data_IF_887646322016
#
_entry.id   IF_887646322016
#
_cell.length_a   1.000
_cell.length_b   1.000
_cell.length_c   1.000
_cell.angle_alpha   90.00
_cell.angle_beta   90.00
_cell.angle_gamma   90.00
#
_symmetry.space_group_name_H-M   'P 1'
#
loop_
_entity.id
_entity.type
_entity.pdbx_description
1 polymer ?
#
# COMPACT_ATOMS: atom_id res chain seq x y z
N UNK A 1 -29.29 3.44 4.05
CA UNK A 1 -27.89 4.14 4.55
C UNK A 1 -27.43 2.67 3.62
N UNK A 2 -26.30 3.52 3.02
CA UNK A 2 -25.26 2.43 2.19
C UNK A 2 -24.62 1.91 3.12
N UNK A 3 -24.10 0.51 3.39
CA UNK A 3 -23.80 -0.56 4.02
C UNK A 3 -22.08 -0.03 3.75
N UNK A 4 -21.57 -0.47 4.83
CA UNK A 4 -19.80 0.19 4.40
C UNK A 4 -19.01 -0.74 4.09
N UNK A 5 -18.92 -1.18 2.97
CA UNK A 5 -18.25 -2.36 2.24
C UNK A 5 -19.52 -3.72 3.18
N UNK A 6 -18.77 -4.72 3.19
CA UNK A 6 -19.47 -5.82 3.75
C UNK A 6 -18.62 -6.08 5.22
N UNK A 7 -19.53 -4.59 5.94
CA UNK A 7 -19.71 -4.37 7.73
C UNK A 7 -21.02 -4.86 7.92
N UNK A 8 -21.07 -4.42 9.40
CA UNK A 8 -22.28 -3.81 9.85
C UNK A 8 -22.34 -2.59 10.28
N UNK A 9 -21.23 -1.82 9.83
CA UNK A 9 -21.50 -0.23 9.89
C UNK A 9 -21.81 0.54 8.76
N UNK A 10 -22.36 1.75 8.54
CA UNK A 10 -22.66 3.08 7.82
C UNK A 10 -21.11 3.68 7.75
N UNK A 11 -21.57 4.33 6.71
CA UNK A 11 -20.65 5.32 6.42
C UNK A 11 -20.08 6.01 7.89
N UNK A 12 -21.56 6.78 8.19
CA UNK A 12 -21.31 8.16 9.32
C UNK A 12 -20.89 6.82 10.50
N UNK A 13 -20.91 5.78 10.59
CA UNK A 13 -20.66 4.82 11.69
C UNK A 13 -19.02 4.95 11.43
N UNK A 14 -18.66 4.98 10.56
CA UNK A 14 -17.14 4.31 10.17
C UNK A 14 -16.64 5.72 10.62
N UNK A 15 -17.03 7.22 10.04
CA UNK A 15 -16.33 8.30 10.28
C UNK A 15 -16.27 8.77 11.99
N UNK A 16 -17.49 7.93 12.30
CA UNK A 16 -17.57 8.83 13.79
C UNK A 16 -16.79 7.85 14.66
N UNK A 17 -16.60 6.64 14.47
CA UNK A 17 -15.54 5.77 15.71
C UNK A 17 -14.34 5.23 15.21
N UNK A 18 -14.03 5.41 13.63
CA UNK A 18 -12.66 4.89 13.41
C UNK A 18 -11.82 6.08 12.66
N UNK A 19 -12.65 6.75 11.45
CA UNK A 19 -11.84 7.86 10.56
C UNK A 19 -11.67 8.67 11.41
N UNK A 20 -9.86 8.53 11.06
CA UNK A 20 -8.87 9.51 12.11
C UNK A 20 -8.80 9.26 13.97
N UNK A 21 -8.97 8.14 14.13
CA UNK A 21 -8.84 7.34 15.41
C UNK A 21 -8.08 6.05 16.21
N UNK A 22 -8.70 5.20 14.79
CA UNK A 22 -8.12 3.70 15.20
C UNK A 22 -8.35 2.81 13.90
N UNK A 23 -7.17 2.28 13.51
CA UNK A 23 -7.27 0.66 12.87
C UNK A 23 -8.68 0.13 12.42
N UNK A 24 -9.29 -0.64 10.91
CA UNK A 24 -10.68 -1.05 10.72
C UNK A 24 -9.95 -2.17 9.87
N UNK A 25 -9.60 -3.85 10.42
CA UNK A 25 -10.20 -4.41 8.99
C UNK A 25 -11.26 -4.86 8.88
N UNK A 26 -11.48 -5.14 7.81
CA UNK A 26 -12.57 -5.04 6.68
C UNK A 26 -12.21 -6.48 6.07
N UNK A 27 -13.08 -7.79 6.53
CA UNK A 27 -12.61 -8.71 5.62
C UNK A 27 -13.91 -8.90 4.13
N UNK A 28 -13.40 -9.28 2.81
CA UNK A 28 -13.45 -9.35 2.09
C UNK A 28 -14.51 -7.84 1.33
N UNK A 29 -13.97 -7.02 1.76
CA UNK A 29 -14.26 -5.71 1.27
C UNK A 29 -15.15 -5.50 0.24
N UNK A 30 -14.47 -6.59 -0.74
CA UNK A 30 -14.82 -6.49 -2.28
C UNK A 30 -14.85 -8.18 -2.51
N UNK A 31 -15.85 -8.90 -2.56
CA UNK A 31 -15.94 -10.76 -2.68
C UNK A 31 -15.41 -11.16 -4.26
N UNK A 32 -14.95 -11.49 -4.06
CA UNK A 32 -13.97 -12.64 -5.46
C UNK A 32 -12.98 -11.45 -6.26
N UNK A 33 -12.48 -10.90 -5.10
CA UNK A 33 -11.59 -9.42 -5.79
C UNK A 33 -10.46 -9.98 -6.90
N UNK A 34 -10.94 -9.78 -7.93
CA UNK A 34 -9.13 -9.98 -8.96
C UNK A 34 -8.67 -8.17 -9.60
N UNK A 35 -7.21 -8.24 -9.40
CA UNK A 35 -6.65 -7.05 -9.42
C UNK A 35 -6.61 -7.01 -10.90
N UNK A 36 -7.05 -5.31 -11.00
CA UNK A 36 -7.60 -4.96 -12.34
C UNK A 36 -6.02 -4.74 -13.32
N UNK A 37 -5.44 -4.65 -12.59
CA UNK A 37 -3.65 -4.70 -13.68
C UNK A 37 -2.95 -5.97 -13.18
N UNK A 38 -1.93 -6.28 -14.07
CA UNK A 38 -1.21 -7.86 -13.64
C UNK A 38 0.32 -6.90 -13.39
N UNK A 39 1.08 -8.04 -12.79
CA UNK A 39 2.51 -7.23 -12.71
C UNK A 39 3.39 -6.46 -13.85
N UNK A 40 3.10 -7.52 -14.70
CA UNK A 40 4.30 -6.63 -15.59
C UNK A 40 3.41 -5.48 -16.52
N UNK A 41 2.11 -5.34 -16.26
CA UNK A 41 1.11 -4.19 -16.72
C UNK A 41 1.44 -3.05 -15.93
N UNK A 42 1.87 -3.55 -14.47
CA UNK A 42 2.04 -2.24 -13.53
C UNK A 42 3.57 -1.95 -13.72
N UNK A 43 4.52 -2.77 -13.82
CA UNK A 43 5.92 -3.03 -14.60
C UNK A 43 6.12 -1.53 -15.16
N UNK A 44 5.51 -1.77 -16.70
CA UNK A 44 5.32 -1.29 -18.13
C UNK A 44 4.87 0.45 -17.66
N UNK A 45 4.40 0.30 -16.78
CA UNK A 45 3.84 1.92 -16.04
C UNK A 45 5.10 1.84 -14.98
N UNK A 46 6.09 1.85 -14.51
CA UNK A 46 6.38 2.15 -13.78
C UNK A 46 8.06 2.56 -14.42
N UNK A 47 7.99 2.07 -15.61
CA UNK A 47 8.70 2.36 -16.69
C UNK A 47 8.56 4.12 -17.82
N UNK A 48 7.46 4.43 -17.32
CA UNK A 48 6.97 5.53 -18.12
C UNK A 48 7.54 6.70 -17.24
N UNK A 49 7.95 7.94 -18.04
CA UNK A 49 8.77 9.26 -17.27
C UNK A 49 7.49 10.18 -16.84
N UNK A 50 6.75 9.78 -17.19
CA UNK A 50 5.43 11.13 -16.24
C UNK A 50 4.83 10.20 -14.85
N UNK A 51 5.36 8.88 -14.84
CA UNK A 51 4.85 8.04 -13.87
C UNK A 51 5.58 8.02 -12.26
N UNK A 52 5.22 8.65 -11.38
CA UNK A 52 6.25 8.42 -10.36
C UNK A 52 6.38 6.49 -10.18
N UNK A 53 7.35 6.30 -9.74
CA UNK A 53 7.64 4.91 -9.23
C UNK A 53 9.08 4.57 -8.69
N UNK A 54 9.20 3.82 -7.65
CA UNK A 54 10.38 3.35 -6.76
C UNK A 54 10.56 1.83 -6.93
N UNK A 55 11.39 1.60 -6.37
CA UNK A 55 11.91 0.18 -6.66
C UNK A 55 12.57 -0.09 -5.15
N UNK A 56 11.99 -0.52 -4.06
CA UNK A 56 12.80 -0.68 -3.09
C UNK A 56 13.48 -2.12 -2.78
N UNK A 57 14.92 -2.39 -2.69
CA UNK A 57 15.37 -3.94 -2.51
C UNK A 57 16.08 -3.95 -1.08
N UNK A 58 15.34 -4.80 -0.37
CA UNK A 58 15.92 -4.71 1.38
C UNK A 58 17.55 -5.09 1.36
N UNK A 59 17.76 -6.23 -0.01
CA UNK A 59 19.66 -6.30 0.12
C UNK A 59 19.46 -5.89 -1.24
N UNK A 60 20.40 -4.89 -1.54
CA UNK A 60 20.07 -4.03 -2.68
C UNK A 60 21.67 -4.05 -3.48
N UNK A 61 22.32 -3.89 -4.27
CA UNK A 61 23.76 -3.91 -4.67
C UNK A 61 24.16 -3.22 -4.02
N UNK A 62 23.85 -1.55 -3.74
CA UNK A 62 24.52 -0.74 -2.60
C UNK A 62 24.04 -0.52 -1.26
N UNK A 63 23.85 -1.54 -1.20
CA UNK A 63 23.41 -1.92 0.38
C UNK A 63 22.15 -2.32 0.91
N UNK A 64 22.04 -2.03 1.95
CA UNK A 64 20.49 -2.32 2.30
C UNK A 64 19.72 -1.50 1.99
N UNK A 65 18.19 -1.65 2.33
CA UNK A 65 17.35 -0.68 1.85
C UNK A 65 17.62 -0.05 0.22
N UNK A 66 18.00 -0.66 -0.33
CA UNK A 66 18.25 0.67 -1.89
C UNK A 66 16.98 1.23 -2.36
N UNK A 67 16.98 2.11 -2.58
CA UNK A 67 15.98 2.35 -3.12
C UNK A 67 16.49 3.33 -4.90
N UNK A 68 15.72 2.97 -5.81
CA UNK A 68 15.46 3.36 -7.28
C UNK A 68 14.48 4.11 -7.48
N UNK A 69 14.58 5.46 -7.94
CA UNK A 69 13.57 6.08 -8.35
C UNK A 69 13.57 5.92 -10.00
N UNK A 70 12.11 6.17 -9.67
CA UNK A 70 11.32 5.86 -11.73
C UNK A 70 12.26 7.12 -12.51
N UNK A 71 12.12 6.98 -13.67
CA UNK A 71 11.43 5.93 -14.72
C UNK A 71 12.47 4.23 -14.35
N UNK A 72 11.74 3.43 -13.97
CA UNK A 72 12.46 2.06 -13.98
C UNK A 72 12.85 1.71 -15.57
N UNK A 73 13.53 0.50 -15.58
CA UNK A 73 14.33 0.29 -16.93
C UNK A 73 13.93 -0.98 -16.54
N UNK A 74 13.57 -1.86 -18.55
CA UNK A 74 13.71 -3.63 -18.16
C UNK A 74 14.91 -4.25 -17.48
N UNK A 75 16.02 -3.15 -17.75
CA UNK A 75 17.56 -4.03 -16.92
C UNK A 75 17.19 -3.67 -15.37
N UNK A 76 16.67 -3.06 -14.62
CA UNK A 76 16.42 -2.68 -13.37
C UNK A 76 15.27 -3.78 -12.73
N UNK A 77 14.70 -4.43 -13.83
CA UNK A 77 13.83 -6.08 -13.26
C UNK A 77 14.44 -7.19 -13.88
N UNK A 78 15.08 -6.92 -14.40
CA UNK A 78 16.10 -8.18 -14.98
C UNK A 78 17.31 -8.63 -14.11
N UNK A 79 17.80 -7.41 -13.22
CA UNK A 79 18.60 -7.72 -12.37
C UNK A 79 18.35 -8.22 -11.01
N UNK A 80 16.78 -8.07 -10.70
CA UNK A 80 15.92 -8.39 -9.12
C UNK A 80 16.25 -9.86 -8.71
N UNK A 81 16.13 -9.99 -7.80
CA UNK A 81 16.02 -11.71 -7.17
C UNK A 81 14.62 -11.82 -6.97
N UNK A 82 14.99 -13.17 -7.14
CA UNK A 82 13.65 -13.91 -6.92
C UNK A 82 12.34 -13.28 -6.01
N UNK A 83 13.29 -12.64 -4.65
CA UNK A 83 12.30 -12.31 -2.99
C UNK A 83 12.62 -11.09 -2.45
N UNK A 84 12.45 -10.53 -1.58
CA UNK A 84 13.15 -9.32 -1.05
C UNK A 84 13.39 -8.13 -1.57
N UNK A 85 12.21 -7.53 -2.14
CA UNK A 85 11.62 -6.33 -3.05
C UNK A 85 10.76 -5.96 -3.31
N UNK A 86 10.20 -4.56 -3.08
CA UNK A 86 8.59 -4.39 -3.67
C UNK A 86 8.76 -3.11 -4.94
N UNK A 87 8.28 -3.00 -5.59
CA UNK A 87 7.69 -1.90 -6.80
C UNK A 87 6.65 -1.11 -5.92
N UNK A 88 6.90 -0.22 -5.91
CA UNK A 88 6.08 1.05 -6.13
C UNK A 88 5.53 2.25 -7.23
N UNK A 89 4.00 2.26 -7.64
CA UNK A 89 3.72 2.97 -8.41
C UNK A 89 2.85 3.99 -7.88
N UNK A 90 2.97 5.54 -8.04
CA UNK A 90 2.37 6.13 -7.74
C UNK A 90 1.07 6.66 -8.89
N UNK A 91 -0.13 7.72 -8.33
CA UNK A 91 -0.99 8.05 -9.23
C UNK A 91 -2.13 7.24 -10.49
N UNK A 92 -2.01 5.95 -9.77
CA UNK A 92 -2.02 4.52 -11.10
C UNK A 92 -4.22 5.17 -11.45
N UNK A 93 -4.52 5.85 -10.54
CA UNK A 93 -5.68 5.94 -11.02
C UNK A 93 -6.10 7.41 -11.94
N UNK A 94 -4.95 8.01 -11.68
CA UNK A 94 -4.73 8.94 -12.89
C UNK A 94 -4.13 8.58 -14.71
N UNK A 95 -3.91 7.46 -14.49
CA UNK A 95 -2.95 6.44 -15.76
C UNK A 95 -3.84 5.29 -16.20
N UNK A 96 -4.63 5.03 -15.17
CA UNK A 96 -5.76 3.88 -15.54
C UNK A 96 -7.14 3.82 -15.15
N UNK A 97 -8.02 4.38 -16.26
CA UNK A 97 -9.28 4.62 -15.78
C UNK A 97 -10.42 3.08 -15.75
N UNK A 98 -9.69 2.20 -15.53
CA UNK A 98 -10.31 0.98 -15.15
C UNK A 98 -10.58 0.85 -13.74
N UNK A 99 -9.47 1.37 -13.07
CA UNK A 99 -9.11 1.42 -11.21
C UNK A 99 -10.06 2.59 -10.86
N UNK A 100 -10.63 3.20 -11.11
CA UNK A 100 -11.76 3.90 -10.60
C UNK A 100 -13.05 3.78 -10.00
N UNK A 101 -13.35 2.30 -10.40
CA UNK A 101 -14.39 1.54 -9.35
C UNK A 101 -14.03 1.39 -7.92
N UNK A 102 -12.92 1.69 -7.77
CA UNK A 102 -12.37 1.09 -6.60
C UNK A 102 -12.15 2.57 -5.78
N UNK A 103 -12.31 3.44 -6.03
CA UNK A 103 -12.47 4.80 -5.42
C UNK A 103 -13.73 5.36 -5.39
N UNK A 104 -14.70 5.24 -5.98
CA UNK A 104 -15.96 5.39 -6.11
C UNK A 104 -16.80 4.98 -4.92
N UNK A 105 -16.39 3.84 -4.23
CA UNK A 105 -17.28 4.03 -2.56
C UNK A 105 -16.90 4.91 -1.58
N UNK A 106 -15.57 5.39 -1.67
CA UNK A 106 -15.02 6.13 -0.91
C UNK A 106 -15.17 7.91 -1.19
N UNK A 107 -16.00 7.99 -2.02
CA UNK A 107 -17.13 9.34 -2.31
C UNK A 107 -17.69 9.95 -0.47
N UNK A 108 -18.05 8.84 0.69
CA UNK A 108 -18.13 9.97 1.54
C UNK A 108 -17.49 10.56 2.39
N UNK A 109 -16.01 10.70 1.49
CA UNK A 109 -14.80 11.22 1.90
C UNK A 109 -14.88 12.33 1.18
N UNK A 110 -14.58 13.53 1.62
CA UNK A 110 -14.61 14.98 0.84
C UNK A 110 -13.26 14.23 -0.39
N UNK A 111 -13.67 15.06 -1.43
CA UNK A 111 -12.38 14.97 -2.82
C UNK A 111 -11.39 15.38 -2.28
N UNK A 112 -11.20 16.57 -1.58
CA UNK A 112 -10.01 17.64 -1.50
C UNK A 112 -9.27 16.83 -0.33
N UNK A 113 -9.83 15.09 -0.07
CA UNK A 113 -8.64 14.92 1.24
C UNK A 113 -8.32 13.38 0.81
N UNK A 114 -8.55 13.25 -0.86
CA UNK A 114 -8.05 11.97 -1.45
C UNK A 114 -7.23 12.67 -1.73
N UNK A 115 -6.23 11.42 -1.97
CA UNK A 115 -4.48 12.27 -2.68
C UNK A 115 -4.95 10.97 -4.43
N UNK A 116 -3.94 9.45 -3.89
CA UNK A 116 -4.53 8.96 -5.07
C UNK A 116 -4.38 7.77 -4.85
N UNK A 117 -4.35 6.32 -6.00
CA UNK A 117 -3.99 4.89 -5.77
C UNK A 117 -2.64 4.87 -5.97
N UNK A 118 -2.32 4.27 -5.07
CA UNK A 118 -0.84 3.77 -4.98
C UNK A 118 -1.10 2.45 -5.38
N UNK A 119 -0.18 1.73 -6.27
CA UNK A 119 -0.36 0.11 -6.19
C UNK A 119 1.42 -0.38 -6.16
N UNK A 120 1.42 -1.45 -5.27
CA UNK A 120 2.08 -2.06 -5.26
C UNK A 120 2.44 -3.55 -5.58
N UNK A 121 3.28 -3.72 -6.33
CA UNK A 121 4.03 -5.58 -6.04
C UNK A 121 5.39 -5.84 -5.45
N UNK A 122 5.23 -7.23 -4.89
CA UNK A 122 6.15 -7.64 -4.21
C UNK A 122 6.02 -9.20 -4.46
N UNK A 123 7.32 -10.01 -4.38
CA UNK A 123 7.42 -10.89 -4.43
C UNK A 123 7.24 -11.71 -2.86
N UNK A 124 7.41 -12.57 -2.59
CA UNK A 124 7.90 -13.21 -1.15
C UNK A 124 9.41 -12.21 -0.82
N UNK A 125 8.63 -12.38 0.67
CA UNK A 125 9.36 -11.05 1.80
C UNK A 125 9.30 -9.54 1.15
N UNK A 126 8.82 -9.08 -0.24
CA UNK A 126 9.12 -7.86 -0.15
C UNK A 126 8.28 -6.90 0.78
N UNK A 127 8.95 -6.02 1.16
CA UNK A 127 8.37 -4.75 2.02
C UNK A 127 9.17 -3.93 2.00
N UNK A 128 9.11 -2.78 2.57
CA UNK A 128 8.87 -1.00 3.07
C UNK A 128 9.18 -0.99 4.12
N UNK A 129 9.42 -2.33 4.68
CA UNK A 129 10.17 -1.87 6.48
C UNK A 129 9.07 -1.43 7.34
N UNK A 130 8.82 -1.46 8.42
CA UNK A 130 7.88 -0.75 9.60
C UNK A 130 8.08 0.51 9.69
N UNK A 131 7.33 1.77 8.92
CA UNK A 131 7.41 2.74 9.40
C UNK A 131 5.68 3.29 9.74
N UNK A 132 5.41 4.53 9.47
CA UNK A 132 4.19 5.62 9.59
C UNK A 132 4.33 6.48 8.77
N UNK A 133 3.08 6.90 8.48
CA UNK A 133 2.43 7.63 7.44
C UNK A 133 1.88 9.10 7.95
N UNK A 134 1.62 9.61 7.49
CA UNK A 134 1.11 11.66 8.10
C UNK A 134 -0.34 11.40 7.60
N UNK A 135 -0.86 10.27 6.58
CA UNK A 135 -2.55 10.31 6.00
C UNK A 135 -2.46 9.22 6.14
N UNK A 136 -3.84 9.36 5.93
CA UNK A 136 -5.67 7.99 6.57
C UNK A 136 -5.51 7.06 5.08
N UNK A 137 -5.34 6.06 5.46
CA UNK A 137 -4.74 4.87 4.20
C UNK A 137 -5.77 3.76 4.20
N UNK A 138 -6.14 3.13 2.96
CA UNK A 138 -6.73 1.79 2.79
C UNK A 138 -6.40 1.04 1.58
N UNK A 139 -5.70 -0.06 3.09
CA UNK A 139 -4.72 -1.04 2.11
C UNK A 139 -5.67 -2.08 1.71
N UNK A 140 -5.89 -2.10 0.49
CA UNK A 140 -6.40 -3.10 -0.27
C UNK A 140 -5.71 -4.53 -1.25
N UNK A 141 -5.99 -5.56 -0.05
CA UNK A 141 -5.38 -6.72 -1.25
C UNK A 141 -5.77 -7.05 -2.34
N UNK A 142 -4.88 -7.01 -3.26
CA UNK A 142 -5.11 -7.25 -4.40
C UNK A 142 -5.24 -8.58 -4.72
N UNK A 143 -3.82 -9.05 -4.89
CA UNK A 143 -3.67 -10.64 -5.52
C UNK A 143 -2.37 -11.27 -4.28
N UNK A 144 -2.33 -12.20 -4.16
CA UNK A 144 -1.89 -13.35 -3.21
C UNK A 144 -2.08 -12.83 -1.51
N UNK A 145 -1.35 -13.11 -0.76
CA UNK A 145 -1.47 -12.61 1.09
C UNK A 145 -0.12 -11.94 0.99
N UNK A 146 -0.60 -11.20 2.39
CA UNK A 146 0.45 -10.11 3.03
C UNK A 146 -0.43 -10.03 4.43
N UNK A 147 1.11 -10.34 5.22
CA UNK A 147 1.09 -10.35 6.55
C UNK A 147 0.97 -8.93 7.25
N UNK A 148 0.45 -8.25 7.30
CA UNK A 148 0.13 -6.92 7.73
C UNK A 148 0.41 -6.97 9.43
N UNK A 149 1.29 -6.07 9.69
CA UNK A 149 1.52 -6.38 11.63
C UNK A 149 1.60 -4.16 12.07
N UNK A 150 0.39 -4.31 13.30
CA UNK A 150 0.31 -2.99 13.46
C UNK A 150 0.29 -2.46 14.46
N UNK A 151 0.44 -1.47 15.22
CA UNK A 151 0.22 -1.51 16.32
C UNK A 151 -1.24 0.18 16.25
N UNK A 152 -1.72 -0.28 17.82
CA UNK A 152 -3.06 0.91 17.88
C UNK A 152 -2.23 1.97 18.32
N UNK A 153 -1.52 1.82 19.07
CA UNK A 153 -0.18 3.25 19.54
C UNK A 153 0.20 4.22 18.53
N UNK A 154 -0.57 5.50 18.57
CA UNK A 154 0.48 6.69 17.62
C UNK A 154 1.88 6.89 18.09
N UNK A 155 2.62 6.53 17.06
CA UNK A 155 4.17 7.53 17.35
C UNK A 155 4.20 8.23 16.59
N UNK A 156 4.74 9.73 17.44
CA UNK A 156 4.70 11.09 17.52
C UNK A 156 6.04 11.02 17.20
N UNK A 157 6.81 10.43 17.91
CA UNK A 157 8.65 10.90 17.64
C UNK A 157 9.15 9.37 17.69
N UNK A 158 9.47 9.01 16.15
CA UNK A 158 9.48 7.93 15.42
C UNK A 158 11.43 8.24 15.64
N UNK A 159 11.77 6.89 16.52
CA UNK A 159 13.34 6.94 16.07
C UNK A 159 13.44 5.95 14.77
N UNK A 160 14.08 6.45 13.78
CA UNK A 160 14.61 5.77 12.64
C UNK A 160 15.82 5.45 12.36
N UNK A 161 15.85 4.06 11.58
CA UNK A 161 17.16 3.52 11.48
C UNK A 161 17.69 4.78 10.48
N UNK A 162 18.92 5.00 10.87
CA UNK A 162 20.23 5.96 10.25
C UNK A 162 20.65 6.05 8.81
N UNK A 163 20.61 6.81 7.98
CA UNK A 163 21.42 6.87 7.04
C UNK A 163 21.25 5.68 5.48
N UNK A 164 19.37 5.71 5.75
CA UNK A 164 18.38 4.98 4.88
C UNK A 164 17.98 6.22 4.24
N UNK A 165 17.21 5.98 2.79
CA UNK A 165 16.88 6.65 1.63
C UNK A 165 15.35 6.28 2.33
N UNK A 166 14.83 5.72 3.30
CA UNK A 166 13.53 5.15 3.89
C UNK A 166 13.70 5.68 5.40
N UNK A 167 12.13 6.14 5.60
CA UNK A 167 11.61 6.49 6.95
C UNK A 167 11.49 4.99 7.59
N UNK A 168 12.46 4.23 7.85
CA UNK A 168 12.03 3.13 8.73
C UNK A 168 12.63 2.87 10.27
N UNK A 169 11.40 2.17 10.92
CA UNK A 169 11.21 2.74 12.41
C UNK A 169 12.54 1.94 13.11
N UNK A 170 13.25 2.12 13.87
CA UNK A 170 14.52 1.50 14.82
C UNK A 170 13.85 0.40 15.03
N UNK A 171 12.89 0.47 15.88
CA UNK A 171 12.01 -0.76 16.82
C UNK A 171 10.55 -0.49 16.39
N UNK A 172 10.57 -1.98 16.03
CA UNK A 172 9.06 -1.89 16.23
C UNK A 172 8.10 -3.34 17.13
N UNK A 173 6.96 -3.03 17.44
CA UNK A 173 6.37 -4.24 18.15
C UNK A 173 5.19 -4.08 18.05
N UNK A 174 4.72 -4.94 17.30
CA UNK A 174 3.17 -4.59 16.83
C UNK A 174 2.16 -5.63 18.14
N UNK A 175 1.18 -5.10 18.01
CA UNK A 175 0.04 -5.31 18.84
C UNK A 175 -0.95 -6.31 18.02
N UNK A 176 -0.98 -6.08 17.06
CA UNK A 176 -1.95 -6.45 15.72
C UNK A 176 -1.36 -7.20 15.20
N UNK A 177 -1.93 -8.77 14.21
CA UNK A 177 -1.33 -8.99 12.97
C UNK A 177 -2.29 -10.03 12.40
N UNK A 178 -1.86 -9.82 10.86
CA UNK A 178 -2.93 -10.12 9.88
C UNK A 178 -3.05 -10.62 8.85
N UNK A 179 -3.09 -11.43 8.35
CA UNK A 179 -2.63 -12.20 6.79
C UNK A 179 -3.68 -11.80 6.13
N UNK A 180 -4.03 -10.77 5.14
CA UNK A 180 -4.68 -10.39 4.20
C UNK A 180 -4.66 -11.08 2.91
N UNK A 181 -5.84 -11.73 2.30
CA UNK A 181 -6.19 -12.42 1.59
C UNK A 181 -6.96 -11.21 0.53
N UNK A 182 -7.31 -11.88 -1.29
CA UNK A 182 -7.55 -11.31 -2.25
C UNK A 182 -9.03 -10.58 -1.66
N UNK A 183 -8.98 -8.88 -1.64
CA UNK A 183 -10.04 -8.55 -1.42
C UNK A 183 -10.88 -8.17 0.01
N UNK A 184 -9.88 -8.37 0.67
CA UNK A 184 -9.62 -8.12 2.22
C UNK A 184 -8.99 -6.60 2.34
N UNK A 185 -9.15 -5.62 3.22
CA UNK A 185 -8.89 -4.30 3.32
C UNK A 185 -8.35 -4.01 4.79
N UNK A 186 -7.40 -2.84 4.75
CA UNK A 186 -6.88 -2.58 6.20
C UNK A 186 -6.94 -0.98 5.91
N UNK A 187 -7.98 -0.44 6.74
CA UNK A 187 -7.54 1.20 7.60
C UNK A 187 -6.90 1.50 8.44
#
# INVERSE_FOLDING_TARGET
MAVFFNTALSQQQFLDQYWQKKPLLIRQAYTDFESPISADDLAGLACEPAIESRLIEENGQAGPWQVTNGPLSEDDFARLPATHWTMLVQDVDKHLPEVQYLLDPFRFIPDWRRDDLMISYAPEFGTVGPHTDSYDVFLLQAMGTRRWQISDEPIYEAKLIDGLGLQILQEFTPDQTWDLRPGDMLY
#
